data_IF_221387682961
#
_entry.id   IF_221387682961
#
_cell.length_a   1.000
_cell.length_b   1.000
_cell.length_c   1.000
_cell.angle_alpha   90.00
_cell.angle_beta   90.00
_cell.angle_gamma   90.00
#
_symmetry.space_group_name_H-M   'P 1'
#
loop_
_entity.id
_entity.type
_entity.pdbx_description
1 polymer ?
2 non-polymer ?
3 water ?
#
# COMPACT_ATOMS: atom_id res chain seq x y z
N UNK A 3 -9.18 9.64 -4.46
CA UNK A 3 -9.96 9.36 -5.65
C UNK A 3 -11.42 9.08 -5.33
N UNK A 4 -12.25 9.25 -6.34
CA UNK A 4 -13.68 9.08 -6.22
C UNK A 4 -14.11 7.66 -5.86
N UNK A 5 -12.87 6.84 -5.34
CA UNK A 5 -13.23 5.42 -5.24
C UNK A 5 -12.17 4.60 -4.53
N UNK A 6 -10.92 4.95 -4.77
CA UNK A 6 -9.78 4.21 -4.18
C UNK A 6 -10.03 3.91 -2.70
N UNK A 7 -9.54 2.72 -2.26
CA UNK A 7 -9.66 2.30 -0.87
C UNK A 7 -8.81 3.16 0.07
N UNK A 8 -7.63 3.56 -0.42
CA UNK A 8 -6.74 4.39 0.37
C UNK A 8 -6.25 5.62 -0.37
N UNK A 9 -5.77 6.57 0.42
CA UNK A 9 -5.26 7.79 -0.15
C UNK A 9 -3.81 8.00 0.23
N UNK A 10 -3.21 8.93 -0.47
CA UNK A 10 -1.84 9.27 -0.21
C UNK A 10 -1.64 9.62 1.23
N UNK A 11 -0.67 9.00 1.81
CA UNK A 11 -0.35 9.30 3.15
C UNK A 11 -1.02 8.38 4.14
N UNK A 12 -1.96 7.54 3.72
CA UNK A 12 -2.55 6.64 4.70
C UNK A 12 -1.48 5.70 5.25
N UNK A 13 -1.62 5.31 6.51
CA UNK A 13 -0.69 4.38 7.11
C UNK A 13 -1.29 3.00 7.01
N UNK A 14 -0.52 2.09 6.46
CA UNK A 14 -1.06 0.73 6.27
C UNK A 14 -0.03 -0.32 6.56
N UNK A 15 -0.48 -1.58 6.59
CA UNK A 15 0.43 -2.70 6.77
C UNK A 15 -0.04 -3.91 5.97
N UNK A 16 0.85 -4.84 5.71
CA UNK A 16 0.46 -6.06 5.01
C UNK A 16 -0.25 -6.90 6.07
N UNK A 17 -1.38 -7.47 5.72
CA UNK A 17 -2.18 -8.29 6.62
C UNK A 17 -1.56 -9.63 7.00
N UNK A 18 -0.75 -10.26 6.12
CA UNK A 18 -0.17 -11.54 6.46
C UNK A 18 1.03 -11.85 5.64
N UNK A 19 1.74 -12.95 5.96
CA UNK A 19 2.96 -13.35 5.23
C UNK A 19 4.10 -12.35 5.51
N UNK A 20 4.95 -12.07 4.53
CA UNK A 20 6.03 -11.12 4.76
C UNK A 20 5.49 -9.80 5.28
N UNK A 21 6.19 -9.19 6.22
CA UNK A 21 5.66 -7.95 6.74
C UNK A 21 6.05 -6.72 5.95
N UNK A 22 5.24 -5.68 6.07
CA UNK A 22 5.52 -4.40 5.45
C UNK A 22 4.67 -3.34 6.11
N UNK A 23 5.15 -2.16 6.39
CA UNK A 23 4.29 -1.19 7.04
C UNK A 23 4.82 0.19 6.78
N UNK A 24 3.94 1.11 6.43
CA UNK A 24 4.40 2.43 6.16
C UNK A 24 3.29 3.25 5.51
N UNK A 25 3.70 4.25 4.75
CA UNK A 25 2.73 5.14 4.14
C UNK A 25 2.49 4.96 2.66
N UNK A 26 1.26 5.19 2.26
CA UNK A 26 0.91 5.09 0.84
C UNK A 26 1.58 6.23 0.07
N UNK A 27 2.35 5.93 -0.94
CA UNK A 27 2.98 6.98 -1.70
C UNK A 27 2.71 6.86 -3.20
N UNK A 28 1.82 5.96 -3.58
CA UNK A 28 1.60 5.85 -4.99
C UNK A 28 0.56 4.81 -5.31
N UNK A 29 0.34 4.61 -6.60
CA UNK A 29 -0.69 3.69 -7.02
C UNK A 29 -0.43 3.04 -8.39
N UNK A 30 -1.03 1.89 -8.69
CA UNK A 30 -0.83 1.27 -9.97
C UNK A 30 -2.01 0.44 -10.33
N UNK A 31 -2.12 0.13 -11.62
CA UNK A 31 -3.27 -0.62 -12.07
C UNK A 31 -2.95 -1.47 -13.29
N UNK A 32 -3.19 -2.79 -13.19
CA UNK A 32 -2.95 -3.73 -14.29
C UNK A 32 -4.14 -4.65 -14.34
N UNK A 33 -4.19 -5.51 -15.35
CA UNK A 33 -5.31 -6.48 -15.40
C UNK A 33 -5.29 -7.42 -14.22
N UNK A 34 -4.07 -7.80 -13.81
CA UNK A 34 -3.90 -8.71 -12.71
C UNK A 34 -4.14 -8.06 -11.35
N UNK A 35 -3.78 -6.79 -11.24
CA UNK A 35 -3.95 -6.01 -10.02
C UNK A 35 -4.62 -4.69 -10.38
N UNK A 36 -5.94 -4.70 -10.51
CA UNK A 36 -6.63 -3.51 -10.93
C UNK A 36 -6.58 -2.38 -9.93
N UNK A 37 -6.20 -2.65 -8.69
CA UNK A 37 -6.09 -1.63 -7.65
C UNK A 37 -4.89 -1.98 -6.80
N UNK A 38 -3.80 -1.30 -7.07
CA UNK A 38 -2.56 -1.53 -6.36
C UNK A 38 -2.01 -0.25 -5.76
N UNK A 39 -1.18 -0.41 -4.69
CA UNK A 39 -0.57 0.72 -4.01
C UNK A 39 0.94 0.56 -3.82
N UNK A 40 1.62 1.71 -3.83
CA UNK A 40 3.06 1.72 -3.53
C UNK A 40 3.14 2.20 -2.08
N UNK A 41 3.92 1.50 -1.26
CA UNK A 41 4.01 1.84 0.13
C UNK A 41 5.46 2.03 0.54
N UNK A 42 5.78 3.19 1.13
CA UNK A 42 7.15 3.46 1.58
C UNK A 42 7.28 2.97 3.04
N UNK A 43 8.30 2.14 3.32
CA UNK A 43 8.47 1.58 4.66
C UNK A 43 8.71 2.67 5.67
N UNK A 44 8.11 2.58 6.85
CA UNK A 44 8.35 3.57 7.86
C UNK A 44 9.60 3.21 8.64
N UNK A 45 10.14 2.02 8.43
CA UNK A 45 11.35 1.65 9.14
C UNK A 45 12.61 1.84 8.31
N UNK A 46 12.44 1.80 7.01
CA UNK A 46 13.56 1.90 6.06
C UNK A 46 13.24 2.98 5.06
N UNK A 47 13.51 4.22 5.43
CA UNK A 47 13.17 5.35 4.56
C UNK A 47 13.69 5.22 3.13
N UNK A 48 12.87 5.55 2.15
CA UNK A 48 13.27 5.47 0.76
C UNK A 48 12.90 4.15 0.09
N UNK A 49 12.69 3.10 0.88
CA UNK A 49 12.37 1.80 0.30
C UNK A 49 10.88 1.64 0.08
N UNK A 50 10.51 1.38 -1.16
CA UNK A 50 9.10 1.27 -1.50
C UNK A 50 8.77 -0.09 -2.04
N UNK A 51 7.64 -0.66 -1.70
CA UNK A 51 7.24 -1.95 -2.26
C UNK A 51 5.81 -1.76 -2.76
N UNK A 52 5.38 -2.52 -3.78
CA UNK A 52 3.99 -2.38 -4.28
C UNK A 52 3.19 -3.63 -4.02
N UNK A 53 1.91 -3.47 -3.73
CA UNK A 53 1.00 -4.58 -3.42
C UNK A 53 -0.43 -4.36 -3.88
N UNK A 54 -1.21 -5.42 -4.09
CA UNK A 54 -2.60 -5.26 -4.47
C UNK A 54 -3.36 -4.82 -3.24
N UNK A 55 -4.44 -4.07 -3.37
CA UNK A 55 -5.24 -3.57 -2.25
C UNK A 55 -5.61 -4.66 -1.24
N UNK A 56 -5.93 -5.85 -1.72
CA UNK A 56 -6.33 -6.92 -0.82
C UNK A 56 -5.30 -7.34 0.18
N UNK A 57 -4.03 -7.07 -0.05
CA UNK A 57 -2.96 -7.46 0.84
C UNK A 57 -2.69 -6.51 1.96
N UNK A 58 -3.28 -5.48 2.05
CA UNK A 58 -3.02 -4.26 2.82
C UNK A 58 -4.17 -4.00 3.80
N UNK A 59 -3.90 -3.33 4.96
CA UNK A 59 -4.95 -2.83 5.82
C UNK A 59 -4.52 -1.52 6.45
N UNK A 60 -5.46 -0.61 6.59
CA UNK A 60 -5.17 0.70 7.18
C UNK A 60 -5.00 0.61 8.69
N UNK A 61 -4.12 1.40 9.29
CA UNK A 61 -3.94 1.33 10.74
C UNK A 61 -4.08 2.76 11.24
N UNK A 62 -5.00 3.13 12.14
CA UNK A 62 -5.95 2.30 12.86
C UNK A 62 -5.61 1.90 14.30
X LIG B 1 10.53 -7.13 -3.67
X LIG B 1 9.13 -7.28 -3.64
X LIG B 1 8.56 -8.40 -3.23
X LIG B 1 8.24 -6.18 -4.02
X LIG B 1 8.71 -5.01 -4.47
X LIG B 1 7.80 -4.11 -4.80
X LIG B 1 10.32 -4.89 -4.54
X LIG B 1 10.96 -3.73 -4.99
X LIG B 1 12.21 -3.54 -5.01
X LIG B 1 12.95 -4.68 -4.60
X LIG B 1 12.47 -5.83 -4.17
X LIG B 1 11.09 -5.90 -4.16
X LIG B 1 12.68 -2.22 -5.55
#
# INVERSE_FOLDING_TARGET
>A
VFPSNATFGMGDRVRKKSGAAWQGQIVGWYCTNLTPEGYAVESEAHPGSVQIYPVAALERIN
>B hetero
1 FOL N1 C2 NA2 N3 C4 O4 C4A N5 C6 C7 N8 C8A C9
#
